data_IF_473409367977
#
_entry.id   IF_473409367977
#
_cell.length_a   1.000
_cell.length_b   1.000
_cell.length_c   1.000
_cell.angle_alpha   90.00
_cell.angle_beta   90.00
_cell.angle_gamma   90.00
#
_symmetry.space_group_name_H-M   'P 1'
#
loop_
_entity.id
_entity.type
_entity.pdbx_description
1 polymer ?
#
# COMPACT_ATOMS: atom_id res chain seq x y z
N UNK A 1 -13.88 15.26 4.19
CA UNK A 1 -13.86 16.05 2.48
C UNK A 1 -14.00 14.63 1.52
N UNK A 2 -14.59 14.56 0.15
CA UNK A 2 -14.27 13.74 -0.09
C UNK A 2 -13.33 13.45 -1.49
N UNK A 3 -12.24 12.57 -1.82
CA UNK A 3 -11.65 12.88 -3.37
C UNK A 3 -11.93 12.39 -4.26
N UNK A 4 -10.88 13.12 -5.39
CA UNK A 4 -11.59 11.96 -6.81
C UNK A 4 -10.29 12.03 -7.75
N UNK A 5 -9.97 11.24 -8.13
CA UNK A 5 -8.74 11.21 -9.19
C UNK A 5 -8.86 10.20 -10.50
N UNK A 6 -8.11 10.83 -11.51
CA UNK A 6 -8.39 9.84 -12.23
C UNK A 6 -6.75 9.60 -12.44
N UNK A 7 -6.29 8.29 -12.91
CA UNK A 7 -4.73 7.63 -13.29
C UNK A 7 -4.67 7.39 -15.07
N UNK A 8 -3.72 7.35 -15.13
CA UNK A 8 -3.28 6.65 -16.86
C UNK A 8 -1.73 6.07 -15.61
N UNK A 9 -1.79 4.73 -16.41
CA UNK A 9 -0.55 3.94 -16.26
C UNK A 9 -0.29 2.86 -17.59
N UNK A 10 0.96 2.41 -17.30
CA UNK A 10 1.57 1.08 -18.57
C UNK A 10 0.88 0.06 -18.54
N UNK A 11 -0.53 0.07 -17.40
CA UNK A 11 -1.38 -0.84 -17.27
C UNK A 11 -2.30 -0.99 -16.20
N UNK A 12 -3.35 -1.58 -15.76
CA UNK A 12 -4.33 -0.98 -14.95
C UNK A 12 -4.21 -1.01 -13.40
N UNK A 13 -3.35 -1.83 -13.31
CA UNK A 13 -2.41 -1.85 -11.95
C UNK A 13 -1.92 -0.93 -11.68
N UNK A 14 -1.11 0.09 -12.68
CA UNK A 14 0.33 1.20 -12.64
C UNK A 14 -0.54 2.08 -12.46
N UNK A 15 -2.03 2.11 -13.38
CA UNK A 15 -2.80 3.36 -13.61
C UNK A 15 -3.77 3.69 -11.91
N UNK A 16 -3.62 2.34 -11.38
CA UNK A 16 -4.87 2.62 -10.27
C UNK A 16 -4.08 3.31 -8.68
N UNK A 17 -2.00 2.70 -9.04
CA UNK A 17 -1.95 2.56 -7.90
C UNK A 17 -1.02 4.37 -8.27
N UNK A 18 -0.71 4.99 -9.07
CA UNK A 18 -0.68 6.07 -9.69
C UNK A 18 -1.91 7.16 -9.32
N UNK A 19 -3.40 6.44 -9.36
CA UNK A 19 -4.45 7.14 -8.98
C UNK A 19 -4.00 7.30 -7.38
N UNK A 20 -4.06 6.20 -6.66
CA UNK A 20 -4.14 6.04 -5.23
C UNK A 20 -2.84 7.40 -4.76
N UNK A 21 -1.95 7.11 -5.22
CA UNK A 21 -0.95 7.88 -4.97
C UNK A 21 -1.34 9.55 -5.02
N UNK A 22 -2.08 10.06 -5.95
CA UNK A 22 -2.56 11.05 -6.29
C UNK A 22 -3.89 11.72 -5.05
N UNK A 23 -4.65 10.94 -4.99
CA UNK A 23 -5.83 11.00 -3.87
C UNK A 23 -4.99 11.09 -2.53
N UNK A 24 -3.84 10.24 -2.11
CA UNK A 24 -3.44 10.06 -0.71
C UNK A 24 -2.24 11.00 -0.69
N UNK A 25 -1.46 11.82 -1.80
CA UNK A 25 -0.27 12.54 -1.79
C UNK A 25 0.77 11.57 -0.82
N UNK A 26 0.41 10.07 -1.23
CA UNK A 26 2.13 9.64 -0.92
C UNK A 26 2.38 8.60 -1.71
N UNK A 27 3.54 8.76 -2.79
CA UNK A 27 4.36 8.19 -3.87
C UNK A 27 5.35 7.09 -2.95
N UNK A 28 5.05 5.86 -3.26
CA UNK A 28 5.28 4.63 -2.77
C UNK A 28 5.77 3.83 -4.64
N UNK A 29 7.78 3.27 -3.97
CA UNK A 29 8.48 2.50 -4.64
C UNK A 29 7.78 1.36 -5.04
N UNK A 30 7.01 0.39 -5.33
CA UNK A 30 6.98 -1.33 -5.27
C UNK A 30 8.48 -2.15 -5.81
N UNK A 31 8.58 -2.61 -4.53
CA UNK A 31 9.83 -3.54 -4.13
C UNK A 31 9.79 -4.81 -5.15
N UNK A 32 8.61 -5.15 -4.40
CA UNK A 32 8.04 -6.68 -4.77
C UNK A 32 6.73 -6.60 -5.09
N UNK A 33 6.13 -7.46 -6.26
CA UNK A 33 4.89 -7.89 -6.53
C UNK A 33 4.29 -9.23 -6.91
N UNK A 34 3.69 -9.63 -6.20
CA UNK A 34 3.40 -11.22 -6.37
C UNK A 34 1.61 -11.26 -7.13
N UNK A 35 1.28 -11.91 -7.77
CA UNK A 35 0.12 -12.60 -7.81
C UNK A 35 -0.20 -14.15 -8.07
N UNK A 36 -1.08 -14.31 -6.83
CA UNK A 36 -1.18 -16.53 -7.23
C UNK A 36 -2.66 -16.44 -6.85
N UNK A 37 -3.06 -17.37 -7.67
CA UNK A 37 -4.57 -17.91 -7.24
C UNK A 37 -4.58 -19.12 -6.07
N UNK A 38 -5.24 -18.26 -5.31
CA UNK A 38 -5.68 -19.65 -3.99
C UNK A 38 -6.27 -20.72 -4.35
N UNK A 39 -7.53 -20.47 -5.00
CA UNK A 39 -8.57 -21.48 -5.63
C UNK A 39 -8.06 -21.22 -6.89
N UNK A 40 -9.34 -22.55 -7.27
CA UNK A 40 -9.23 -22.96 -8.85
C UNK A 40 -10.59 -22.60 -9.16
N UNK A 41 -10.99 -22.67 -10.81
CA UNK A 41 -12.09 -22.19 -11.45
C UNK A 41 -12.17 -20.54 -12.07
N UNK A 42 -13.34 -20.26 -12.76
CA UNK A 42 -13.41 -19.32 -13.09
C UNK A 42 -13.80 -18.23 -12.21
N UNK A 43 -14.27 -18.22 -11.15
CA UNK A 43 -14.60 -17.51 -9.55
C UNK A 43 -13.22 -17.86 -9.00
N UNK A 44 -12.01 -18.00 -9.63
CA UNK A 44 -10.50 -18.09 -8.57
C UNK A 44 -10.49 -16.94 -8.13
N UNK A 45 -10.06 -17.02 -6.86
CA UNK A 45 -9.48 -16.13 -5.69
C UNK A 45 -8.05 -15.54 -5.95
N UNK A 46 -7.83 -14.29 -6.74
CA UNK A 46 -6.49 -14.29 -6.64
C UNK A 46 -6.00 -13.27 -5.73
N UNK A 47 -5.01 -13.64 -4.89
CA UNK A 47 -4.07 -13.56 -3.91
C UNK A 47 -2.88 -12.60 -4.41
N UNK A 48 -2.95 -10.79 -4.41
CA UNK A 48 -2.01 -10.06 -4.52
C UNK A 48 -1.05 -9.97 -3.24
N UNK A 49 -0.06 -9.97 -3.16
CA UNK A 49 1.00 -9.38 -2.09
C UNK A 49 2.07 -8.68 -2.93
N UNK A 50 2.44 -7.42 -2.24
CA UNK A 50 3.53 -6.60 -2.56
C UNK A 50 4.21 -6.03 -1.66
N UNK A 51 5.11 -5.33 -1.54
CA UNK A 51 6.30 -4.45 -1.01
C UNK A 51 6.27 -3.05 -1.51
N UNK A 52 6.45 -2.45 -0.46
CA UNK A 52 6.23 -0.95 -0.84
C UNK A 52 7.44 0.13 -0.39
N UNK A 53 8.19 0.40 -0.85
CA UNK A 53 9.04 1.65 -0.19
C UNK A 53 8.28 2.92 0.13
N UNK A 54 8.37 3.95 1.29
CA UNK A 54 8.08 5.04 0.81
C UNK A 54 8.92 5.77 0.88
N UNK A 55 8.99 7.54 0.54
CA UNK A 55 10.41 8.20 0.46
C UNK A 55 10.42 8.69 2.32
N UNK A 56 10.01 8.36 3.47
CA UNK A 56 10.38 8.84 4.56
C UNK A 56 11.06 7.73 5.23
N UNK A 57 10.99 6.52 4.39
CA UNK A 57 11.33 5.28 5.15
C UNK A 57 12.13 4.16 4.22
N UNK A 58 13.20 3.92 4.89
CA UNK A 58 13.90 3.04 4.06
C UNK A 58 13.89 1.46 4.47
N UNK A 59 12.50 0.92 4.69
CA UNK A 59 12.26 0.23 5.12
C UNK A 59 11.29 -0.51 4.16
N UNK A 60 11.19 -0.68 3.41
CA UNK A 60 9.63 -1.18 2.15
C UNK A 60 8.45 -2.00 3.88
N UNK A 61 7.28 -1.78 2.92
CA UNK A 61 6.06 -2.18 4.09
C UNK A 61 5.24 -2.94 3.20
N UNK A 62 5.03 -4.00 3.40
CA UNK A 62 4.26 -5.50 3.07
C UNK A 62 2.69 -4.79 2.82
N UNK A 63 2.17 -5.08 1.70
CA UNK A 63 0.38 -4.90 1.61
C UNK A 63 -0.50 -6.54 1.07
N UNK A 64 -1.33 -6.84 1.38
CA UNK A 64 -1.36 -8.02 0.72
C UNK A 64 -3.18 -7.93 1.06
N UNK A 65 -3.90 -8.46 -0.13
CA UNK A 65 -5.32 -8.94 -0.37
C UNK A 65 -5.54 -9.95 -1.25
N UNK A 66 -7.01 -10.08 -1.13
CA UNK A 66 -7.59 -11.38 -1.52
C UNK A 66 -8.71 -11.00 -2.63
N UNK A 67 -9.20 -11.19 -3.66
CA UNK A 67 -10.41 -11.34 -4.13
C UNK A 67 -10.29 -11.71 -5.75
N UNK A 68 -11.76 -12.45 -6.01
CA UNK A 68 -11.98 -12.53 -7.55
C UNK A 68 -10.94 -11.42 -8.68
N UNK A 69 -11.37 -10.41 -8.35
CA UNK A 69 -10.67 -9.36 -9.35
C UNK A 69 -9.32 -8.93 -8.28
N UNK A 70 -8.07 -9.21 -9.66
CA UNK A 70 -6.80 -9.08 -9.42
C UNK A 70 -6.59 -7.73 -9.26
N UNK A 71 -7.18 -6.52 -9.72
CA UNK A 71 -7.01 -5.12 -10.02
C UNK A 71 -7.56 -4.36 -8.81
N UNK A 72 -8.55 -5.12 -8.41
CA UNK A 72 -9.13 -4.75 -7.07
C UNK A 72 -8.51 -5.08 -5.85
N UNK A 73 -7.85 -6.09 -5.64
CA UNK A 73 -7.10 -7.15 -4.75
C UNK A 73 -5.82 -5.83 -4.54
N UNK A 74 -5.23 -5.55 -6.06
CA UNK A 74 -3.94 -4.54 -6.12
C UNK A 74 -4.15 -3.71 -5.08
N UNK A 75 -5.18 -3.18 -5.73
CA UNK A 75 -5.41 -1.39 -5.03
C UNK A 75 -5.69 -1.42 -3.66
N UNK A 76 -6.40 -2.85 -3.26
CA UNK A 76 -6.48 -2.82 -1.47
C UNK A 76 -5.37 -3.31 -0.92
N UNK A 77 -4.31 -4.45 -1.48
CA UNK A 77 -3.06 -4.15 -1.02
C UNK A 77 -2.16 -2.94 -0.91
N UNK A 78 -2.03 -2.71 -2.04
CA UNK A 78 -1.33 -0.99 -1.78
C UNK A 78 -1.47 -0.09 -0.58
N UNK A 79 -3.12 0.18 -0.53
CA UNK A 79 -3.49 0.77 0.54
C UNK A 79 -3.26 -0.11 2.14
N UNK A 80 -3.45 -1.65 1.83
CA UNK A 80 -2.99 -1.63 3.17
C UNK A 80 -1.46 -1.53 3.63
N UNK A 81 -0.72 -1.59 2.62
CA UNK A 81 0.69 -0.60 2.92
C UNK A 81 0.89 0.42 3.36
N UNK A 82 -0.27 1.06 2.84
CA UNK A 82 -0.02 3.21 2.93
C UNK A 82 -0.46 2.67 4.45
N UNK A 83 -1.63 2.41 4.98
CA UNK A 83 -2.01 2.12 5.78
C UNK A 83 -0.95 2.00 7.46
N UNK A 84 -0.28 0.80 6.58
CA UNK A 84 0.43 0.28 7.70
C UNK A 84 1.90 1.17 8.10
N UNK A 85 1.93 2.26 6.91
CA UNK A 85 3.25 3.00 6.68
C UNK A 85 2.92 3.79 7.79
N UNK A 86 1.57 4.79 7.48
CA UNK A 86 0.85 6.01 8.63
C UNK A 86 0.73 5.11 9.75
N UNK A 87 0.29 4.00 10.49
CA UNK A 87 0.42 3.66 11.78
C UNK A 87 1.64 3.59 12.11
N UNK A 88 2.73 3.11 11.75
CA UNK A 88 4.20 3.00 12.03
C UNK A 88 5.22 4.23 11.90
N UNK A 89 4.91 5.23 11.23
CA UNK A 89 5.05 6.48 11.24
C UNK A 89 4.54 7.54 12.64
N UNK A 90 3.19 7.15 12.45
CA UNK A 90 2.59 8.15 13.90
C UNK A 90 3.04 7.00 15.25
N UNK A 91 3.37 6.44 15.23
CA UNK A 91 4.08 5.72 16.36
C UNK A 91 5.02 6.28 16.85
N UNK A 92 6.58 6.25 15.27
CA UNK A 92 7.62 6.61 15.54
C UNK A 92 7.88 8.29 16.00
N UNK A 93 6.78 8.82 15.82
CA UNK A 93 6.77 10.19 16.38
C UNK A 93 6.29 10.21 17.90
N UNK A 94 5.95 9.76 18.45
CA UNK A 94 5.22 8.88 19.66
C UNK A 94 6.08 8.33 20.56
N UNK A 95 6.87 7.93 19.84
CA UNK A 95 7.68 7.19 20.66
C UNK A 95 9.39 8.05 20.73
N UNK A 96 9.55 9.04 19.96
CA UNK A 96 10.85 10.09 19.89
C UNK A 96 10.19 10.85 21.22
N UNK A 97 9.12 11.65 21.63
CA UNK A 97 8.35 12.57 22.56
C UNK A 97 8.62 11.52 23.41
N UNK A 98 8.23 10.69 23.64
CA UNK A 98 7.74 10.36 25.17
C UNK A 98 9.35 9.78 25.73
N UNK A 99 10.48 9.70 24.71
CA UNK A 99 11.86 9.18 25.21
C UNK A 99 12.85 10.93 25.33
N UNK A 100 12.53 11.65 24.63
CA UNK A 100 12.90 13.14 25.20
C UNK A 100 12.30 13.28 26.23
N UNK A 101 10.87 13.16 26.99
CA UNK A 101 10.17 13.72 27.95
C UNK A 101 11.17 13.03 29.44
N UNK A 102 11.63 11.74 28.64
CA UNK A 102 12.01 11.04 30.00
C UNK A 102 13.35 10.74 30.72
N UNK A 103 14.02 11.89 29.34
CA UNK A 103 15.59 12.04 30.23
C UNK A 103 16.33 13.35 30.10
N UNK A 104 15.93 13.96 31.21
CA UNK A 104 15.57 15.46 31.53
C UNK A 104 17.84 16.21 31.50
#
# INVERSE_FOLDING_TARGET
QNHFAIGTGDGAVDAVMKTIDQITGLEGHLTEYQVRAVTEGKDAVGEVSLSVRFKAKSEAVAGRSAATDVIESSARAYLAAINRWLAESGRASAKKTRRALANP
#
